data_IF_626204837453
#
_entry.id   IF_626204837453
#
_cell.length_a   1.000
_cell.length_b   1.000
_cell.length_c   1.000
_cell.angle_alpha   90.00
_cell.angle_beta   90.00
_cell.angle_gamma   90.00
#
_symmetry.space_group_name_H-M   'P 1'
#
loop_
_entity.id
_entity.type
_entity.pdbx_description
1 polymer ?
#
# COMPACT_ATOMS: atom_id res chain seq x y z
N UNK A 1 10.31 13.10 46.29
CA UNK A 1 9.73 13.73 44.81
C UNK A 1 9.03 12.48 44.22
N UNK A 2 7.87 12.94 44.13
CA UNK A 2 6.59 11.67 43.23
C UNK A 2 7.15 11.96 41.90
N UNK A 3 8.01 10.96 40.91
CA UNK A 3 7.90 10.40 39.78
C UNK A 3 6.78 11.25 38.89
N UNK A 4 6.32 12.07 38.02
CA UNK A 4 5.46 12.61 37.34
C UNK A 4 6.10 12.29 35.97
N UNK A 5 6.25 11.09 35.68
CA UNK A 5 6.40 10.00 34.53
C UNK A 5 5.97 8.50 34.92
N UNK A 6 5.31 7.55 33.92
CA UNK A 6 5.52 6.30 33.85
C UNK A 6 6.12 5.52 32.90
N UNK A 7 6.08 4.36 33.35
CA UNK A 7 7.06 3.77 32.34
C UNK A 7 5.45 2.78 31.31
N UNK A 8 5.57 2.90 30.49
CA UNK A 8 4.75 1.48 29.65
C UNK A 8 5.26 0.82 28.64
N UNK A 9 5.20 -0.39 28.64
CA UNK A 9 5.38 -1.65 28.10
C UNK A 9 5.23 -1.65 26.75
N UNK A 10 5.61 -1.42 25.77
CA UNK A 10 5.12 -1.82 24.27
C UNK A 10 5.20 -3.26 24.14
N UNK A 11 4.20 -2.89 22.57
CA UNK A 11 3.85 -4.93 22.29
C UNK A 11 5.79 -4.68 21.39
N UNK A 12 5.80 -5.99 21.22
CA UNK A 12 7.17 -6.55 20.93
C UNK A 12 6.68 -6.54 19.22
N UNK A 13 5.68 -6.60 19.03
CA UNK A 13 5.62 -6.26 16.91
C UNK A 13 6.22 -4.74 16.68
N UNK A 14 5.74 -3.82 17.42
CA UNK A 14 6.28 -2.59 17.43
C UNK A 14 7.89 -2.80 16.85
N UNK A 15 8.33 -3.37 17.34
CA UNK A 15 10.31 -3.66 17.20
C UNK A 15 10.51 -3.71 15.56
N UNK A 16 9.69 -4.93 15.01
CA UNK A 16 9.54 -4.89 13.43
C UNK A 16 9.21 -3.44 12.59
N UNK A 17 8.31 -2.68 13.50
CA UNK A 17 8.08 -1.20 13.17
C UNK A 17 9.15 -0.55 12.96
N UNK A 18 10.11 -0.58 14.04
CA UNK A 18 10.85 0.27 14.26
C UNK A 18 12.36 0.41 13.35
N UNK A 19 12.45 -1.44 13.16
CA UNK A 19 13.51 -1.69 12.26
C UNK A 19 12.76 -1.26 10.69
N UNK A 20 12.02 -1.68 10.24
CA UNK A 20 11.48 -1.28 9.05
C UNK A 20 11.39 0.20 8.68
N UNK A 21 11.00 0.97 9.60
CA UNK A 21 11.09 2.61 9.69
C UNK A 21 12.44 3.04 9.97
N UNK A 22 13.25 2.52 10.32
CA UNK A 22 15.20 2.41 10.21
C UNK A 22 15.24 2.60 8.81
N UNK A 23 14.89 1.22 8.22
CA UNK A 23 15.11 1.09 6.80
C UNK A 23 14.64 1.97 5.70
N UNK A 24 13.59 2.58 6.30
CA UNK A 24 12.80 3.02 5.15
C UNK A 24 13.70 4.70 5.40
N UNK A 25 14.32 5.12 6.03
CA UNK A 25 15.04 6.48 6.07
C UNK A 25 16.09 6.51 4.87
N UNK A 26 16.69 5.00 4.56
CA UNK A 26 17.67 5.20 4.02
C UNK A 26 17.49 5.12 2.30
N UNK A 27 16.10 5.34 1.93
CA UNK A 27 15.38 5.49 0.56
C UNK A 27 15.30 7.32 0.61
N UNK A 28 15.53 7.47 -0.29
CA UNK A 28 15.23 8.72 -1.23
C UNK A 28 13.93 9.17 -1.48
N UNK A 29 13.07 8.99 -0.69
CA UNK A 29 11.73 9.36 -1.41
C UNK A 29 11.16 10.54 -1.61
N UNK A 30 11.00 11.04 -2.83
CA UNK A 30 10.13 11.90 -3.14
C UNK A 30 8.54 11.84 -2.66
N UNK A 31 8.31 12.51 -1.75
CA UNK A 31 6.44 12.48 -1.55
C UNK A 31 5.90 13.82 -2.45
N UNK A 32 5.09 13.06 -3.36
CA UNK A 32 3.64 13.84 -3.84
C UNK A 32 2.59 13.52 -3.67
N UNK A 33 2.10 14.74 -3.30
CA UNK A 33 0.34 14.97 -1.99
C UNK A 33 -0.61 15.00 -3.40
N UNK A 34 -1.25 14.26 -3.81
CA UNK A 34 -2.45 14.57 -4.68
C UNK A 34 -3.74 14.21 -4.36
N UNK A 35 -4.51 14.75 -5.05
CA UNK A 35 -5.81 15.04 -4.61
C UNK A 35 -6.97 14.68 -6.07
N UNK A 36 -7.70 13.35 -6.13
CA UNK A 36 -8.40 12.46 -6.87
C UNK A 36 -9.71 13.26 -6.57
N UNK A 37 -10.42 13.13 -7.75
CA UNK A 37 -11.85 13.06 -8.02
C UNK A 37 -12.40 11.54 -8.33
N UNK A 38 -12.94 11.29 -7.32
CA UNK A 38 -13.47 9.58 -7.32
C UNK A 38 -14.90 9.72 -7.34
N UNK A 39 -15.74 10.55 -7.87
CA UNK A 39 -17.08 10.36 -7.46
C UNK A 39 -17.72 9.21 -8.61
N UNK A 40 -17.44 9.97 -9.51
CA UNK A 40 -17.94 8.44 -10.73
C UNK A 40 -17.34 7.18 -10.53
N UNK A 41 -15.97 6.98 -10.18
CA UNK A 41 -15.97 5.73 -9.74
C UNK A 41 -16.72 4.76 -8.58
N UNK A 42 -16.79 5.75 -7.39
CA UNK A 42 -17.33 5.16 -6.60
C UNK A 42 -19.20 5.24 -6.81
N UNK A 43 -19.47 5.52 -8.01
CA UNK A 43 -21.03 5.97 -8.22
C UNK A 43 -21.33 4.47 -8.78
N UNK A 44 -19.56 4.14 -9.77
CA UNK A 44 -20.06 3.06 -10.79
C UNK A 44 -19.90 1.82 -9.66
N UNK A 45 -18.91 1.74 -8.91
CA UNK A 45 -18.44 0.85 -8.04
C UNK A 45 -19.76 -0.04 -7.44
N UNK A 46 -21.06 1.24 -6.81
CA UNK A 46 -21.73 1.12 -6.30
C UNK A 46 -23.10 0.71 -7.38
N UNK A 47 -23.16 0.88 -8.28
CA UNK A 47 -24.13 0.57 -8.99
C UNK A 47 -23.57 -1.25 -9.53
N UNK A 48 -22.41 -1.49 -9.91
CA UNK A 48 -22.07 -3.04 -10.24
C UNK A 48 -22.30 -4.03 -8.79
N UNK A 49 -22.15 -3.07 -7.51
CA UNK A 49 -22.78 -3.51 -6.19
C UNK A 49 -24.16 -4.38 -6.23
N UNK A 50 -25.24 -3.33 -6.79
CA UNK A 50 -26.39 -3.35 -6.34
C UNK A 50 -26.97 -4.54 -7.77
N UNK A 51 -25.99 -4.42 -8.56
CA UNK A 51 -26.28 -5.42 -9.76
C UNK A 51 -25.56 -7.08 -9.46
N UNK A 52 -24.77 -7.28 -8.48
CA UNK A 52 -24.34 -8.26 -8.16
C UNK A 52 -23.36 -8.85 -8.36
N UNK A 53 -22.33 -7.64 -8.93
CA UNK A 53 -20.58 -7.44 -8.87
C UNK A 53 -19.93 -7.10 -7.79
N UNK A 54 -19.70 -7.61 -6.66
CA UNK A 54 -19.18 -7.11 -5.59
C UNK A 54 -17.46 -6.88 -5.71
N UNK A 55 -17.08 -5.54 -6.10
CA UNK A 55 -15.84 -4.90 -6.65
C UNK A 55 -15.39 -3.94 -4.79
N UNK A 56 -14.62 -4.06 -4.50
CA UNK A 56 -14.00 -3.41 -3.58
C UNK A 56 -13.69 -2.14 -4.02
N UNK A 57 -13.70 -0.82 -3.05
CA UNK A 57 -12.98 0.55 -3.59
C UNK A 57 -11.53 0.01 -3.65
N UNK A 58 -10.72 -0.90 -2.28
CA UNK A 58 -9.50 -0.94 -2.38
C UNK A 58 -8.80 -1.72 -3.38
N UNK A 59 -9.95 -2.32 -4.51
CA UNK A 59 -9.40 -3.68 -5.52
C UNK A 59 -9.37 -2.77 -6.35
N UNK A 60 -10.36 -2.35 -6.76
CA UNK A 60 -10.22 -1.02 -7.53
C UNK A 60 -9.25 -0.18 -7.83
N UNK A 61 -9.12 0.20 -6.69
CA UNK A 61 -7.42 1.29 -6.31
C UNK A 61 -6.05 0.63 -6.93
N UNK A 62 -6.25 -0.70 -6.38
CA UNK A 62 -5.18 -1.55 -6.94
C UNK A 62 -4.58 -1.78 -8.14
N UNK A 63 -5.67 -1.89 -8.79
CA UNK A 63 -5.76 -2.54 -10.04
C UNK A 63 -6.01 -1.58 -10.70
N UNK A 64 -5.97 0.37 -10.58
CA UNK A 64 -5.56 1.33 -11.18
C UNK A 64 -4.08 1.62 -11.24
N UNK A 65 -3.71 1.08 -9.91
CA UNK A 65 -2.12 1.61 -9.64
C UNK A 65 -1.40 0.52 -10.48
N UNK A 66 -2.00 -0.50 -10.41
CA UNK A 66 -0.96 -1.55 -11.13
C UNK A 66 -1.22 -1.40 -12.65
N UNK A 67 -1.75 -0.72 -13.29
CA UNK A 67 -2.13 0.08 -14.91
C UNK A 67 -1.68 0.87 -14.86
N UNK A 68 -1.06 1.74 -13.95
CA UNK A 68 -0.25 3.13 -14.12
C UNK A 68 1.49 2.57 -14.46
N UNK A 69 1.64 1.42 -13.30
CA UNK A 69 2.96 1.24 -13.30
C UNK A 69 3.47 0.01 -14.53
N UNK A 70 2.20 -0.61 -15.14
CA UNK A 70 2.54 -1.44 -16.48
C UNK A 70 3.07 -0.10 -17.67
N UNK A 71 2.94 0.94 -17.73
CA UNK A 71 3.41 1.98 -18.35
C UNK A 71 4.30 2.54 -18.09
N UNK A 72 4.75 2.54 -16.34
CA UNK A 72 5.95 2.95 -16.10
C UNK A 72 6.43 2.36 -14.90
N UNK A 73 7.13 1.29 -15.57
CA UNK A 73 7.82 0.17 -14.71
C UNK A 73 8.85 0.27 -13.63
N UNK A 74 9.32 1.76 -14.32
CA UNK A 74 10.64 2.25 -13.73
C UNK A 74 9.96 2.13 -11.90
N UNK A 75 9.11 2.96 -11.68
CA UNK A 75 8.76 3.68 -10.68
C UNK A 75 7.88 2.36 -9.79
N UNK A 76 8.36 1.29 -10.07
CA UNK A 76 8.23 0.21 -9.05
C UNK A 76 9.70 -0.75 -9.24
N UNK A 77 10.66 -0.34 -9.54
CA UNK A 77 11.65 -1.08 -9.80
C UNK A 77 12.41 -0.61 -8.71
N UNK A 78 13.62 -2.03 -8.42
CA UNK A 78 14.38 -1.67 -7.51
C UNK A 78 16.16 -1.11 -7.77
N UNK A 79 16.64 -0.76 -7.04
CA UNK A 79 18.39 -0.12 -7.33
C UNK A 79 18.74 -1.73 -6.84
N UNK A 80 19.81 -2.26 -8.12
CA UNK A 80 20.26 -3.92 -8.14
C UNK A 80 21.51 -3.09 -7.66
N UNK A 81 22.51 -1.54 -8.58
CA UNK A 81 23.61 -1.66 -8.71
C UNK A 81 23.42 -0.01 -8.41
N UNK A 82 24.22 0.88 -7.98
CA UNK A 82 24.66 2.14 -9.02
C UNK A 82 24.51 1.77 -10.11
N UNK A 83 24.41 1.28 -10.81
CA UNK A 83 24.42 1.50 -11.91
C UNK A 83 23.38 0.43 -12.58
N UNK A 84 22.57 -0.21 -12.11
CA UNK A 84 21.65 -1.45 -12.64
C UNK A 84 20.34 -1.33 -11.67
N UNK A 85 19.06 -1.03 -13.01
CA UNK A 85 18.30 -1.20 -11.91
C UNK A 85 17.33 -2.74 -12.25
N UNK A 86 16.11 -3.54 -11.10
CA UNK A 86 15.70 -4.42 -11.64
C UNK A 86 14.65 -4.01 -11.50
N UNK A 87 14.09 -4.98 -12.33
CA UNK A 87 12.14 -4.98 -12.94
C UNK A 87 11.85 -5.20 -13.06
N UNK A 88 10.83 -6.07 -12.08
CA UNK A 88 10.31 -6.97 -12.19
C UNK A 88 8.66 -6.81 -13.19
N UNK A 89 8.43 -7.88 -13.82
CA UNK A 89 6.78 -8.20 -14.99
C UNK A 89 5.36 -7.93 -14.11
N UNK A 90 5.66 -8.78 -12.78
CA UNK A 90 4.58 -8.56 -12.02
C UNK A 90 4.89 -7.92 -11.06
N UNK A 91 3.32 -7.09 -10.70
CA UNK A 91 3.18 -6.49 -9.74
C UNK A 91 2.59 -7.38 -8.24
N UNK A 92 3.88 -7.05 -7.34
CA UNK A 92 3.15 -7.86 -6.27
C UNK A 92 3.06 -6.71 -5.12
N UNK A 93 1.96 -6.79 -4.93
CA UNK A 93 1.47 -5.69 -3.41
C UNK A 93 1.44 -5.82 -2.22
N UNK A 94 2.27 -5.17 -1.50
CA UNK A 94 2.01 -4.98 -0.15
C UNK A 94 0.74 -4.57 0.63
N UNK A 95 0.11 -4.53 0.78
CA UNK A 95 -1.25 -4.37 1.69
C UNK A 95 -1.75 -4.86 2.99
N UNK A 96 -2.45 -3.75 4.12
CA UNK A 96 -2.27 -3.69 5.24
C UNK A 96 -4.25 -4.03 5.49
N UNK A 97 -4.31 -5.12 5.85
CA UNK A 97 -5.62 -5.67 5.82
C UNK A 97 -5.80 -5.20 7.14
N UNK A 98 -7.27 -4.89 8.10
CA UNK A 98 -7.50 -4.99 9.12
C UNK A 98 -8.16 -5.90 9.26
N UNK A 99 -7.86 -6.78 10.67
CA UNK A 99 -8.51 -8.23 11.31
C UNK A 99 -9.10 -8.09 12.53
N UNK A 100 -10.28 -8.33 12.45
CA UNK A 100 -10.42 -8.25 14.06
C UNK A 100 -9.91 -9.48 14.99
N UNK A 101 -9.32 -9.66 15.95
CA UNK A 101 -8.31 -10.67 16.59
C UNK A 101 -9.30 -10.67 18.32
N UNK A 102 -9.99 -11.42 18.82
CA UNK A 102 -11.06 -10.86 19.53
C UNK A 102 -11.53 -9.60 19.82
N UNK A 103 -11.22 -8.42 20.82
CA UNK A 103 -11.84 -7.22 20.60
C UNK A 103 -10.54 -6.00 19.96
N UNK A 104 -9.94 -6.49 19.77
CA UNK A 104 -9.38 -5.67 18.76
C UNK A 104 -8.82 -5.70 17.23
N UNK A 105 -9.07 -4.54 16.83
CA UNK A 105 -8.67 -4.62 15.34
C UNK A 105 -7.19 -4.60 14.83
N UNK A 106 -6.56 -5.11 14.32
CA UNK A 106 -5.12 -5.92 14.23
C UNK A 106 -4.53 -5.18 12.64
N UNK A 107 -3.90 -4.68 12.31
CA UNK A 107 -3.26 -4.19 10.99
C UNK A 107 -2.30 -5.82 10.21
N UNK A 108 -2.72 -6.33 9.62
CA UNK A 108 -1.67 -7.16 9.19
C UNK A 108 -1.28 -7.08 7.57
N UNK A 109 -0.36 -7.12 7.25
CA UNK A 109 0.36 -7.12 6.11
C UNK A 109 0.00 -8.64 5.51
N UNK A 110 -0.11 -8.44 4.28
CA UNK A 110 -0.60 -9.33 2.87
C UNK A 110 0.41 -8.89 1.81
N UNK A 111 0.38 -9.87 0.77
CA UNK A 111 1.29 -9.27 -0.06
C UNK A 111 0.27 -10.00 -0.96
N UNK A 112 -0.31 -9.37 -2.11
CA UNK A 112 -1.44 -9.25 -3.31
C UNK A 112 -0.14 -9.65 -4.37
N UNK A 113 -0.08 -11.34 -5.19
CA UNK A 113 0.96 -11.17 -5.95
C UNK A 113 0.35 -10.98 -7.53
N UNK A 114 0.95 -11.08 -8.45
CA UNK A 114 0.78 -10.72 -9.77
C UNK A 114 -0.65 -9.60 -10.18
N UNK A 115 -0.95 -8.79 -9.49
CA UNK A 115 -1.66 -7.91 -9.38
C UNK A 115 -2.32 -7.64 -10.35
N UNK A 116 -1.27 -7.22 -11.53
CA UNK A 116 -1.51 -6.59 -13.39
C UNK A 116 -1.94 -7.72 -14.02
N UNK A 117 -1.88 -9.04 -12.97
CA UNK A 117 -2.86 -10.59 -14.29
C UNK A 117 -4.21 -10.77 -13.43
N UNK A 118 -4.63 -10.13 -12.37
CA UNK A 118 -5.70 -10.33 -11.75
C UNK A 118 -7.18 -9.20 -11.89
N UNK A 119 -8.24 -9.35 -12.27
CA UNK A 119 -9.25 -8.65 -12.13
C UNK A 119 -9.32 -8.24 -10.81
N UNK A 120 -10.20 -7.11 -10.56
CA UNK A 120 -10.56 -6.34 -9.44
C UNK A 120 -11.41 -7.14 -8.71
N UNK A 121 -12.48 -7.70 -9.06
CA UNK A 121 -13.30 -8.77 -8.56
C UNK A 121 -12.37 -10.15 -7.76
N UNK A 122 -11.07 -10.63 -8.29
CA UNK A 122 -10.30 -11.54 -7.86
C UNK A 122 -9.19 -11.17 -6.75
N UNK A 123 -8.84 -10.18 -6.81
CA UNK A 123 -8.38 -9.02 -5.39
C UNK A 123 -9.25 -8.78 -4.56
N UNK A 124 -10.49 -8.52 -4.89
CA UNK A 124 -11.81 -8.23 -3.92
C UNK A 124 -12.13 -9.79 -3.12
N UNK A 125 -11.96 -10.93 -3.66
CA UNK A 125 -12.20 -12.11 -3.28
C UNK A 125 -11.06 -12.47 -2.11
N UNK A 126 -9.95 -12.24 -2.83
CA UNK A 126 -8.62 -12.41 -2.27
C UNK A 126 -8.32 -11.60 -0.92
N UNK A 127 -8.43 -10.25 -0.78
CA UNK A 127 -9.03 -9.68 0.11
C UNK A 127 -10.02 -10.11 1.42
N UNK A 128 -10.91 -10.46 0.83
CA UNK A 128 -11.97 -10.92 1.50
C UNK A 128 -11.73 -12.19 2.18
N UNK A 129 -11.40 -13.17 1.52
CA UNK A 129 -10.75 -14.50 1.93
C UNK A 129 -9.82 -14.20 3.07
N UNK A 130 -9.02 -13.55 3.09
CA UNK A 130 -8.04 -13.04 4.19
C UNK A 130 -8.10 -12.25 5.12
N UNK A 131 -9.65 -11.43 4.98
CA UNK A 131 -10.02 -10.94 6.53
C UNK A 131 -11.26 -12.44 7.10
N UNK A 132 -11.52 -12.82 6.43
CA UNK A 132 -12.50 -14.27 6.86
C UNK A 132 -12.68 -15.26 7.54
N UNK A 133 -10.37 -15.42 7.22
CA UNK A 133 -10.11 -16.85 7.39
C UNK A 133 -10.17 -16.57 9.30
N UNK A 134 -10.90 -17.45 9.99
CA UNK A 134 -10.40 -17.61 11.18
C UNK A 134 -9.13 -17.93 11.94
N UNK A 135 -8.54 -16.90 12.22
CA UNK A 135 -7.09 -16.59 12.88
C UNK A 135 -7.50 -17.12 14.45
N UNK A 136 -7.29 -18.63 14.55
CA UNK A 136 -6.77 -18.77 15.93
C UNK A 136 -5.30 -18.49 16.35
N UNK A 137 -5.44 -18.06 16.71
CA UNK A 137 -4.14 -17.02 18.04
C UNK A 137 -2.60 -17.73 17.27
N UNK A 138 -2.29 -17.52 16.21
CA UNK A 138 -1.34 -18.67 15.72
C UNK A 138 -0.68 -18.16 14.44
N UNK A 139 -0.93 -16.85 13.67
CA UNK A 139 -0.16 -16.23 12.54
C UNK A 139 -0.65 -14.81 12.12
N UNK A 140 0.51 -14.26 12.88
CA UNK A 140 0.88 -12.90 12.69
C UNK A 140 1.24 -12.55 10.75
N UNK A 141 1.64 -13.38 10.58
CA UNK A 141 2.11 -13.18 8.65
C UNK A 141 1.46 -14.07 8.18
N UNK A 142 0.54 -13.76 7.30
CA UNK A 142 -0.08 -14.98 6.13
C UNK A 142 0.95 -15.36 5.57
N UNK A 143 2.10 -16.04 5.97
CA UNK A 143 2.83 -17.08 4.97
C UNK A 143 2.60 -18.26 5.64
N UNK A 144 2.40 -19.42 5.08
CA UNK A 144 2.23 -20.39 5.88
C UNK A 144 3.91 -21.48 6.64
N UNK A 145 5.06 -20.32 7.17
CA UNK A 145 5.90 -20.97 7.84
C UNK A 145 6.29 -20.10 9.39
N UNK A 146 6.37 -20.90 9.92
CA UNK A 146 6.72 -21.30 11.63
C UNK A 146 7.09 -20.13 12.27
N UNK A 147 6.08 -19.82 13.11
CA UNK A 147 6.06 -18.78 14.55
C UNK A 147 7.56 -19.10 14.91
N UNK A 148 8.32 -19.87 14.93
CA UNK A 148 9.68 -20.26 15.46
C UNK A 148 10.47 -19.23 14.95
N UNK A 149 10.62 -18.90 13.87
CA UNK A 149 11.37 -18.04 13.17
C UNK A 149 11.14 -16.42 13.42
N UNK A 150 10.23 -16.42 13.79
CA UNK A 150 8.97 -14.79 14.26
C UNK A 150 9.73 -14.50 15.65
N UNK A 151 9.53 -15.35 16.39
CA UNK A 151 9.96 -15.08 17.99
C UNK A 151 11.21 -15.17 17.84
N UNK A 152 12.15 -15.53 17.03
CA UNK A 152 13.72 -15.57 16.87
C UNK A 152 14.30 -13.84 16.55
N UNK A 153 12.96 -13.91 15.96
CA UNK A 153 13.57 -12.27 15.07
C UNK A 153 13.47 -11.28 16.38
N UNK A 154 12.67 -11.42 17.53
CA UNK A 154 12.43 -10.40 18.46
C UNK A 154 13.15 -10.63 19.30
N UNK A 155 13.88 -11.57 19.43
CA UNK A 155 15.21 -12.09 20.60
C UNK A 155 16.41 -11.59 20.05
N UNK A 156 16.51 -11.45 18.81
CA UNK A 156 17.86 -10.86 18.07
C UNK A 156 18.26 -9.74 18.72
N UNK A 157 19.67 -9.51 19.33
CA UNK A 157 20.04 -8.09 19.28
C UNK A 157 19.68 -7.41 17.83
N UNK A 158 19.62 -6.21 18.58
CA UNK A 158 18.86 -4.70 17.10
C UNK A 158 20.06 -4.48 16.10
N UNK A 159 21.22 -5.04 16.17
CA UNK A 159 22.16 -4.87 15.34
C UNK A 159 22.56 -6.29 14.20
N UNK A 160 21.59 -7.32 14.57
CA UNK A 160 21.64 -8.37 13.65
C UNK A 160 20.62 -8.00 12.85
N UNK A 161 19.46 -7.64 13.40
CA UNK A 161 18.18 -7.11 13.24
C UNK A 161 18.54 -6.15 11.93
N UNK A 162 19.12 -5.19 12.43
CA UNK A 162 19.49 -3.92 11.04
C UNK A 162 20.50 -4.89 10.53
N UNK A 163 21.25 -5.81 10.49
CA UNK A 163 22.19 -6.62 9.54
C UNK A 163 20.98 -6.79 8.54
N UNK A 164 20.16 -8.48 9.04
CA UNK A 164 19.22 -8.80 8.58
C UNK A 164 18.32 -7.94 7.04
N UNK A 165 17.69 -6.97 7.71
CA UNK A 165 16.72 -6.00 6.70
C UNK A 165 17.92 -5.14 5.83
N UNK A 166 19.09 -4.93 6.45
CA UNK A 166 20.33 -4.51 5.15
C UNK A 166 20.59 -5.39 3.88
N UNK A 167 20.75 -6.91 4.78
CA UNK A 167 20.56 -8.02 3.52
C UNK A 167 19.58 -8.09 2.67
N UNK A 168 17.93 -7.75 3.32
CA UNK A 168 16.67 -7.34 2.38
C UNK A 168 16.83 -6.64 1.35
N UNK A 169 17.23 -5.12 1.48
CA UNK A 169 17.40 -4.14 1.18
C UNK A 169 18.10 -4.37 -0.37
N UNK A 170 19.14 -4.97 -0.06
CA UNK A 170 20.28 -5.02 -1.28
C UNK A 170 20.12 -6.11 -1.71
N UNK A 171 19.01 -7.06 -1.86
CA UNK A 171 19.02 -8.83 -2.32
C UNK A 171 17.14 -7.96 -3.07
N UNK A 172 16.91 -7.46 -3.88
CA UNK A 172 15.51 -6.88 -4.86
C UNK A 172 14.94 -7.84 -4.88
N UNK A 173 15.78 -9.42 -5.36
CA UNK A 173 14.64 -10.63 -6.15
C UNK A 173 14.23 -11.47 -4.64
N UNK A 174 15.34 -11.67 -3.26
CA UNK A 174 14.39 -11.55 -2.01
C UNK A 174 13.26 -10.85 -1.82
N UNK A 175 13.87 -9.47 -1.75
CA UNK A 175 12.67 -8.20 -1.14
C UNK A 175 11.56 -8.55 -1.95
N UNK A 176 11.55 -8.48 -3.40
CA UNK A 176 10.58 -8.83 -4.22
C UNK A 176 9.35 -9.86 -3.85
N UNK A 177 9.95 -11.35 -3.05
CA UNK A 177 9.57 -12.59 -3.16
C UNK A 177 8.90 -12.38 -1.78
N UNK A 178 9.76 -11.55 -0.97
CA UNK A 178 9.21 -11.90 0.77
C UNK A 178 7.97 -10.22 0.86
N UNK A 179 7.90 -9.33 0.03
CA UNK A 179 7.16 -7.53 0.25
C UNK A 179 6.78 -7.20 -1.01
N UNK A 180 7.02 -7.73 -2.21
CA UNK A 180 6.35 -6.91 -3.20
C UNK A 180 7.40 -6.03 -3.46
N UNK A 181 7.17 -5.14 -4.78
CA UNK A 181 7.79 -4.47 -5.19
C UNK A 181 6.86 -2.87 -4.91
N UNK A 182 5.57 -2.65 -4.62
CA UNK A 182 4.17 -2.02 -4.21
C UNK A 182 4.06 -1.54 -2.70
N UNK A 183 3.67 -0.74 -2.04
CA UNK A 183 3.29 -0.51 -1.06
C UNK A 183 2.19 0.24 -0.73
N UNK A 184 1.06 -0.61 -0.23
CA UNK A 184 -0.24 0.18 -0.06
C UNK A 184 -0.46 0.44 1.54
N UNK A 185 -0.39 1.59 1.91
CA UNK A 185 -1.22 1.25 3.34
C UNK A 185 -2.00 2.21 3.44
N UNK A 186 -3.61 1.98 4.12
CA UNK A 186 -4.68 3.06 4.25
C UNK A 186 -5.38 3.44 5.63
N UNK A 187 -5.34 4.54 5.83
CA UNK A 187 -5.79 4.97 7.22
C UNK A 187 -7.33 5.14 6.86
N UNK A 188 -7.78 5.47 6.35
CA UNK A 188 -9.37 5.67 5.92
C UNK A 188 -10.39 4.78 6.24
N UNK A 189 -9.70 3.73 6.72
CA UNK A 189 -10.38 2.78 7.42
C UNK A 189 -11.21 3.28 8.77
N UNK A 190 -9.98 3.66 9.53
CA UNK A 190 -9.65 3.96 10.87
C UNK A 190 -10.29 5.19 11.28
N UNK A 191 -11.00 6.12 10.12
CA UNK A 191 -11.53 7.39 10.58
C UNK A 191 -11.54 8.31 9.02
N UNK A 192 -12.40 9.14 9.36
CA UNK A 192 -12.57 10.34 8.40
C UNK A 192 -11.45 11.54 8.88
N UNK A 193 -10.20 11.74 7.89
CA UNK A 193 -8.98 12.87 8.05
C UNK A 193 -8.96 13.44 6.80
N UNK A 194 -9.31 14.64 6.72
CA UNK A 194 -9.37 15.70 5.69
C UNK A 194 -7.66 16.47 5.80
N UNK A 195 -7.07 15.52 5.05
CA UNK A 195 -5.38 15.42 4.56
C UNK A 195 -5.16 14.65 3.93
N UNK A 196 -3.42 14.54 4.21
CA UNK A 196 -2.49 13.88 3.53
C UNK A 196 -1.48 13.39 4.69
N UNK A 197 -1.05 11.70 4.75
CA UNK A 197 -0.39 11.73 5.69
C UNK A 197 1.48 11.27 5.26
N UNK A 198 2.19 11.81 5.36
CA UNK A 198 3.66 10.56 4.83
C UNK A 198 4.02 9.95 5.50
N UNK A 199 3.90 8.61 5.29
CA UNK A 199 4.22 7.82 6.14
C UNK A 199 6.22 7.36 5.50
N UNK A 200 6.26 6.22 5.81
CA UNK A 200 8.00 5.81 5.78
C UNK A 200 7.75 4.53 4.94
N UNK A 201 8.66 3.77 4.13
CA UNK A 201 8.50 2.59 3.32
C UNK A 201 9.99 2.25 2.87
N UNK A 202 9.85 0.95 2.79
CA UNK A 202 10.95 0.41 2.25
C UNK A 202 11.12 -0.14 0.77
N UNK A 203 9.90 0.10 0.25
CA UNK A 203 9.76 -0.32 -0.75
C UNK A 203 9.64 0.90 -2.12
N UNK A 204 9.98 0.44 -3.40
CA UNK A 204 10.69 1.68 -4.34
C UNK A 204 9.17 2.74 -4.64
N UNK A 205 8.21 2.14 -4.33
CA UNK A 205 6.56 3.02 -4.71
C UNK A 205 5.93 2.43 -3.30
N UNK A 206 5.46 3.74 -3.01
CA UNK A 206 4.65 3.04 -1.64
C UNK A 206 3.28 4.27 -1.99
N UNK A 207 2.27 3.92 -1.79
CA UNK A 207 0.90 5.18 -1.30
C UNK A 207 -0.05 5.11 -0.07
N UNK A 208 -0.28 6.28 0.46
CA UNK A 208 -0.31 6.87 1.63
C UNK A 208 -2.19 6.89 1.38
N UNK A 209 -3.34 5.98 1.15
CA UNK A 209 -4.49 5.92 1.36
C UNK A 209 -5.24 7.01 2.02
N UNK A 210 -5.35 8.11 2.01
CA UNK A 210 -6.57 8.58 3.68
C UNK A 210 -7.67 8.50 2.85
N UNK A 211 -8.89 9.80 3.60
CA UNK A 211 -10.01 9.43 3.30
C UNK A 211 -10.75 10.07 2.19
N UNK A 212 -11.70 9.97 1.82
CA UNK A 212 -12.23 10.15 1.07
C UNK A 212 -13.33 11.73 1.85
N UNK A 213 -13.26 12.63 1.24
CA UNK A 213 -13.84 13.82 1.64
C UNK A 213 -14.65 14.00 0.30
N UNK A 214 -15.82 14.69 1.19
CA UNK A 214 -16.66 15.97 -0.29
C UNK A 214 -16.16 16.98 -0.27
N UNK A 215 -15.55 17.76 -0.80
CA UNK A 215 -15.01 19.29 -1.27
C UNK A 215 -16.17 19.39 -2.70
N UNK A 216 -16.07 21.05 -2.18
CA UNK A 216 -16.78 21.85 -3.63
C UNK A 216 -14.79 22.04 -4.67
N UNK A 217 -15.49 21.48 -5.89
CA UNK A 217 -14.67 21.53 -7.08
C UNK A 217 -15.38 21.59 -8.28
N UNK A 218 -14.18 22.84 -9.24
CA UNK A 218 -14.84 23.10 -10.51
C UNK A 218 -14.97 21.95 -11.20
N UNK A 219 -15.99 22.05 -11.82
CA UNK A 219 -16.11 21.14 -13.17
C UNK A 219 -17.12 21.30 -14.09
N UNK A 220 -16.55 21.99 -15.38
CA UNK A 220 -17.02 22.47 -16.50
C UNK A 220 -17.52 24.07 -16.24
N UNK A 221 -17.00 24.80 -15.22
CA UNK A 221 -16.98 26.05 -15.35
C UNK A 221 -17.98 26.32 -13.83
N UNK A 222 -18.36 25.13 -13.36
CA UNK A 222 -19.64 25.23 -12.57
C UNK A 222 -18.76 24.61 -10.60
N UNK A 223 -19.28 25.00 -9.59
CA UNK A 223 -18.84 24.16 -8.60
C UNK A 223 -20.03 23.60 -8.26
N UNK A 224 -19.50 21.79 -8.17
CA UNK A 224 -19.78 21.03 -7.51
C UNK A 224 -19.03 20.47 -6.47
N UNK A 225 -20.21 19.78 -5.73
CA UNK A 225 -19.73 18.64 -4.43
C UNK A 225 -19.11 17.67 -5.17
N UNK A 226 -17.85 17.30 -5.06
CA UNK A 226 -17.09 16.00 -5.69
C UNK A 226 -16.54 15.17 -4.25
N UNK A 227 -16.86 14.14 -4.60
CA UNK A 227 -15.76 13.06 -3.83
C UNK A 227 -14.29 12.80 -3.74
N UNK A 228 -13.54 13.79 -2.92
CA UNK A 228 -12.03 14.01 -3.18
C UNK A 228 -11.11 12.29 -2.15
N UNK A 229 -10.58 11.95 -3.02
CA UNK A 229 -9.84 10.96 -2.23
C UNK A 229 -8.10 11.71 -2.06
N UNK A 230 -8.02 11.69 -0.91
CA UNK A 230 -6.37 12.73 -0.52
C UNK A 230 -4.87 11.26 -0.81
N UNK A 231 -4.07 11.21 -1.68
CA UNK A 231 -3.52 10.13 -1.62
C UNK A 231 -1.97 10.60 -1.41
N UNK A 232 -1.18 10.04 -0.66
CA UNK A 232 0.62 10.31 -1.06
C UNK A 232 1.35 9.24 -1.45
N UNK A 233 2.35 9.96 -2.48
CA UNK A 233 2.69 8.70 -3.14
C UNK A 233 3.98 8.62 -2.66
N UNK A 234 4.81 8.29 -2.03
CA UNK A 234 6.15 7.82 -2.01
C UNK A 234 7.08 7.00 -3.63
N UNK A 235 7.87 8.21 -4.01
CA UNK A 235 8.44 7.35 -5.02
C UNK A 235 9.75 7.45 -5.13
N UNK A 236 11.17 6.24 -4.84
CA UNK A 236 12.03 6.27 -4.22
C UNK A 236 13.04 6.92 -5.93
N UNK A 237 13.34 8.21 -5.63
CA UNK A 237 14.39 8.48 -6.41
C UNK A 237 15.34 8.10 -7.16
N UNK A 238 15.69 7.42 -6.27
CA UNK A 238 17.06 6.46 -6.75
C UNK A 238 16.89 5.78 -8.21
N UNK A 239 15.75 5.54 -8.64
CA UNK A 239 15.20 4.41 -9.46
C UNK A 239 14.11 5.32 -10.75
N UNK A 240 13.80 6.11 -10.13
CA UNK A 240 12.94 6.61 -11.37
C UNK A 240 13.08 8.44 -11.01
N UNK A 241 13.93 9.00 -12.54
CA UNK A 241 13.99 11.03 -12.95
C UNK A 241 12.75 11.84 -12.70
N UNK A 242 12.77 12.84 -12.20
CA UNK A 242 11.72 13.86 -11.91
C UNK A 242 11.07 13.81 -13.11
N UNK A 243 10.63 13.80 -14.34
CA UNK A 243 10.32 14.06 -15.82
C UNK A 243 9.50 12.45 -15.85
N UNK A 244 10.09 11.39 -15.41
CA UNK A 244 8.86 10.03 -15.80
C UNK A 244 8.67 10.01 -14.88
N UNK A 245 9.67 10.34 -13.34
CA UNK A 245 7.88 10.89 -12.13
C UNK A 245 6.67 11.30 -12.42
N UNK A 246 6.90 12.61 -13.13
CA UNK A 246 5.41 13.37 -13.32
C UNK A 246 4.67 12.60 -14.39
N UNK A 247 5.48 12.32 -15.09
CA UNK A 247 4.37 11.52 -16.08
C UNK A 247 3.64 10.36 -15.92
N UNK A 248 4.40 9.48 -14.52
CA UNK A 248 3.61 8.35 -13.60
C UNK A 248 2.46 9.10 -13.24
N UNK A 249 2.99 9.85 -12.69
CA UNK A 249 1.91 10.76 -11.54
C UNK A 249 0.47 11.44 -12.39
N UNK A 250 1.25 11.40 -13.79
CA UNK A 250 -0.40 12.05 -14.59
C UNK A 250 -1.06 10.96 -15.03
N UNK A 251 -0.83 9.88 -15.42
CA UNK A 251 -1.12 8.68 -15.81
C UNK A 251 -2.18 7.95 -15.02
N UNK A 252 -1.49 7.75 -13.85
CA UNK A 252 -2.19 7.56 -12.41
C UNK A 252 -3.35 8.24 -12.30
N UNK A 253 -2.72 9.56 -12.24
CA UNK A 253 -4.44 10.65 -11.77
C UNK A 253 -5.33 10.15 -13.40
N UNK A 254 -5.42 10.17 -14.34
CA UNK A 254 -5.95 10.02 -15.72
C UNK A 254 -6.47 8.51 -15.67
N UNK A 255 -5.95 7.24 -15.21
CA UNK A 255 -6.32 6.16 -14.63
C UNK A 255 -7.19 6.31 -13.09
N UNK A 256 -7.32 6.95 -12.22
CA UNK A 256 -8.21 6.93 -11.23
C UNK A 256 -9.38 7.71 -11.72
N UNK A 257 -9.43 9.17 -12.27
CA UNK A 257 -10.46 10.04 -12.38
C UNK A 257 -11.20 10.00 -13.73
N UNK A 258 -10.91 9.13 -15.37
CA UNK A 258 -11.16 9.11 -16.33
C UNK A 258 -11.21 7.87 -16.57
N UNK A 259 -11.06 6.74 -16.14
CA UNK A 259 -11.35 5.47 -16.87
C UNK A 259 -12.93 4.73 -16.28
N UNK A 260 -13.45 5.54 -15.83
CA UNK A 260 -14.97 4.97 -15.54
C UNK A 260 -14.80 3.68 -16.11
N UNK A 261 -14.66 3.50 -17.74
CA UNK A 261 -15.22 2.79 -18.55
C UNK A 261 -14.64 1.01 -18.66
N UNK A 262 -13.11 1.04 -17.96
CA UNK A 262 -12.71 -0.13 -18.03
C UNK A 262 -13.16 -1.35 -16.53
N UNK A 263 -14.44 -0.59 -15.75
CA UNK A 263 -15.07 -1.47 -15.19
C UNK A 263 -15.87 -2.30 -15.60
N UNK A 264 -16.52 -1.68 -17.21
CA UNK A 264 -17.14 -2.58 -17.84
C UNK A 264 -16.35 -3.75 -18.47
N UNK A 265 -15.14 -3.33 -18.90
CA UNK A 265 -14.35 -4.52 -20.18
C UNK A 265 -13.44 -5.83 -19.31
N UNK A 266 -13.41 -5.82 -18.01
CA UNK A 266 -12.93 -6.71 -16.98
C UNK A 266 -13.76 -7.25 -16.51
N UNK A 267 -15.37 -7.76 -16.45
CA UNK A 267 -16.15 -8.19 -16.47
C UNK A 267 -16.01 -10.56 -17.08
#
# INVERSE_FOLDING_TARGET
MKNHYHYTRIPQSRIATFDVYSMGLLKHHVSALLEFDVTESRQKLSNLRKNGTNISFNAWLIKRISKALEKYPDASSFLFSKKKLITFNDHNISFLVEKQIGDRKVPLPMVLEKVNLKSAQEITREIENVKSQDTTKKSIVLHKRSKFYERLYYYLPGFLRKIMWKYVINHPRFAFKKMGNVSITSLGMMGKINGWFIHRSIHPISFGVSSIIKKPTVVDDDIKIREILNMTILIDHDVIDGANMVRFLKELTTNIEMDAELLQNNC
#
